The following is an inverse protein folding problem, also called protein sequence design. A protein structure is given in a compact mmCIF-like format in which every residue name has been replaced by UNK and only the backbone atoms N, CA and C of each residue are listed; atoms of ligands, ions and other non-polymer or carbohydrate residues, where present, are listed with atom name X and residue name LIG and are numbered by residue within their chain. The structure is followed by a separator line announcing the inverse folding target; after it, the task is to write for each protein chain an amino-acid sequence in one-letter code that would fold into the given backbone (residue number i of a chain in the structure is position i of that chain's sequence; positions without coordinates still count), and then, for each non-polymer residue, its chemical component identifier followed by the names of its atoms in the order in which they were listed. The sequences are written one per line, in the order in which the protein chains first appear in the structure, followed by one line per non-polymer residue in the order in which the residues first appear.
data_IF_458008970734
#
_entry.id   IF_458008970734
#
_cell.length_a   1.000
_cell.length_b   1.000
_cell.length_c   1.000
_cell.angle_alpha   90.00
_cell.angle_beta   90.00
_cell.angle_gamma   90.00
#
_symmetry.space_group_name_H-M   'P 1'
#
loop_
_entity.id
_entity.type
_entity.pdbx_description
1 polymer ?
#
# COMPACT_ATOMS: atom_id res chain seq x y z
N UNK A 1 -22.34 -24.15 -7.08
CA UNK A 1 -22.35 -23.48 -5.63
C UNK A 1 -20.88 -23.07 -5.79
N UNK A 2 -20.85 -21.71 -5.40
CA UNK A 2 -20.19 -20.59 -5.53
C UNK A 2 -19.33 -21.53 -4.12
N UNK A 3 -18.18 -21.21 -4.95
CA UNK A 3 -17.10 -22.07 -3.93
C UNK A 3 -16.74 -20.88 -2.56
N UNK A 4 -16.97 -21.05 -1.53
CA UNK A 4 -16.51 -20.22 -0.42
C UNK A 4 -15.65 -19.31 -0.65
N UNK A 5 -15.33 -18.33 -0.72
CA UNK A 5 -14.09 -17.47 -0.85
C UNK A 5 -12.87 -17.92 0.42
N UNK A 6 -11.78 -17.97 -0.13
CA UNK A 6 -10.82 -18.70 0.95
C UNK A 6 -10.64 -17.33 1.47
N UNK A 7 -10.95 -16.80 2.92
CA UNK A 7 -10.78 -15.38 3.38
C UNK A 7 -9.26 -15.66 4.05
N UNK A 8 -8.60 -16.79 4.01
CA UNK A 8 -7.83 -17.33 5.42
C UNK A 8 -6.33 -16.71 5.47
N UNK A 9 -6.34 -16.77 4.04
CA UNK A 9 -5.07 -16.18 3.83
C UNK A 9 -4.92 -14.54 3.24
N UNK A 10 -6.20 -13.82 3.10
CA UNK A 10 -6.11 -12.34 2.65
C UNK A 10 -5.54 -11.74 3.69
N UNK A 11 -5.46 -11.56 5.06
CA UNK A 11 -4.72 -10.85 5.95
C UNK A 11 -3.12 -11.02 5.66
N UNK A 12 -2.49 -12.21 5.10
CA UNK A 12 -1.32 -12.63 5.20
C UNK A 12 -0.80 -11.73 3.72
N UNK A 13 -1.58 -11.68 2.79
CA UNK A 13 -1.60 -10.97 1.06
C UNK A 13 -2.01 -9.85 1.26
N UNK A 14 -2.75 -9.09 2.25
CA UNK A 14 -2.74 -7.73 2.60
C UNK A 14 -1.31 -6.84 3.47
N UNK A 15 -1.57 -7.77 4.36
CA UNK A 15 0.51 -7.75 5.05
C UNK A 15 1.37 -7.59 4.28
N UNK A 16 1.84 -8.10 3.68
CA UNK A 16 2.74 -8.60 2.42
C UNK A 16 2.53 -7.07 1.64
N UNK A 17 1.22 -6.60 0.84
CA UNK A 17 1.10 -5.68 0.03
C UNK A 17 1.27 -4.43 0.79
N UNK A 18 0.83 -4.30 2.22
CA UNK A 18 1.52 -2.52 2.86
C UNK A 18 3.24 -3.15 3.26
N UNK A 19 3.63 -4.01 2.96
CA UNK A 19 5.57 -3.47 3.42
C UNK A 19 5.78 -3.61 2.51
N UNK A 20 5.31 -4.12 0.76
CA UNK A 20 6.04 -3.48 -0.35
C UNK A 20 5.18 -2.47 -0.79
N UNK A 21 4.11 -1.73 -0.38
CA UNK A 21 4.14 -0.24 -0.31
C UNK A 21 4.47 0.68 0.54
N UNK A 22 4.89 0.49 1.36
CA UNK A 22 5.92 1.29 2.75
C UNK A 22 7.10 1.23 2.17
N UNK A 23 7.51 0.26 1.68
CA UNK A 23 9.27 0.31 1.33
C UNK A 23 9.26 0.58 -0.25
N UNK A 24 9.02 0.87 -1.43
CA UNK A 24 8.63 1.39 -2.47
C UNK A 24 7.85 3.11 -2.15
N UNK A 25 7.34 3.54 -1.27
CA UNK A 25 7.26 5.06 -0.61
C UNK A 25 8.28 5.58 -0.15
N UNK A 26 9.39 4.72 0.55
CA UNK A 26 10.32 5.10 1.49
C UNK A 26 11.63 4.97 0.78
N UNK A 27 11.31 4.11 -0.56
CA UNK A 27 12.07 4.24 -1.72
C UNK A 27 12.47 5.27 -2.28
N UNK A 28 11.24 5.49 -2.82
CA UNK A 28 10.94 6.96 -3.92
C UNK A 28 11.12 8.22 -3.12
N UNK A 29 10.57 8.46 -1.42
CA UNK A 29 11.42 9.36 -0.66
C UNK A 29 12.49 9.77 -0.71
N UNK A 30 13.81 8.59 -0.39
CA UNK A 30 14.84 8.74 -0.54
C UNK A 30 15.64 9.24 -1.95
N UNK A 31 14.97 8.54 -2.63
CA UNK A 31 14.90 9.02 -4.25
C UNK A 31 15.03 10.52 -4.19
N UNK A 32 14.06 11.17 -3.58
CA UNK A 32 13.98 12.32 -4.03
C UNK A 32 14.55 13.49 -2.62
N UNK A 33 15.00 13.09 -1.61
CA UNK A 33 15.58 13.32 -0.91
C UNK A 33 17.48 13.93 -1.34
N UNK A 34 17.93 12.65 -2.13
CA UNK A 34 19.03 12.90 -2.94
C UNK A 34 19.60 13.35 -4.09
N UNK A 35 17.94 12.68 -4.88
CA UNK A 35 18.04 13.71 -6.44
C UNK A 35 17.16 14.58 -7.00
N UNK A 36 16.51 15.15 -5.82
CA UNK A 36 15.39 16.23 -6.47
C UNK A 36 16.01 17.57 -6.98
N UNK A 37 16.95 17.68 -6.98
CA UNK A 37 17.54 19.01 -7.53
C UNK A 37 18.43 18.88 -8.93
N UNK A 38 18.35 17.26 -9.05
CA UNK A 38 19.07 16.62 -10.43
C UNK A 38 17.87 16.50 -11.70
N UNK A 39 16.33 15.95 -10.69
CA UNK A 39 15.77 15.88 -11.82
C UNK A 39 15.12 16.47 -12.64
N UNK A 40 13.91 16.29 -13.28
CA UNK A 40 13.56 17.49 -13.94
C UNK A 40 11.85 17.96 -13.37
N UNK A 41 11.67 18.97 -12.73
CA UNK A 41 10.23 19.12 -12.08
C UNK A 41 8.96 18.75 -12.30
N UNK A 42 8.79 18.24 -13.77
CA UNK A 42 8.09 16.61 -14.31
C UNK A 42 8.11 15.54 -13.76
N UNK A 43 9.34 14.83 -13.23
CA UNK A 43 9.57 13.82 -12.51
C UNK A 43 9.41 13.54 -10.95
N UNK A 44 9.79 14.34 -10.59
CA UNK A 44 9.39 14.84 -9.27
C UNK A 44 7.84 15.16 -8.73
N UNK A 45 7.10 15.75 -9.69
CA UNK A 45 5.56 15.83 -8.89
C UNK A 45 4.69 14.25 -9.54
N UNK A 46 5.44 13.80 -10.41
CA UNK A 46 5.22 12.23 -10.69
C UNK A 46 5.30 11.33 -9.50
N UNK A 47 6.77 11.57 -8.86
CA UNK A 47 7.07 10.26 -7.77
C UNK A 47 6.01 10.67 -6.55
N UNK A 48 6.37 12.30 -6.34
CA UNK A 48 5.14 12.42 -5.28
C UNK A 48 3.49 12.11 -5.34
N UNK A 49 2.92 12.46 -6.74
CA UNK A 49 1.52 11.90 -7.26
C UNK A 49 1.21 10.13 -6.80
N UNK A 50 2.15 9.89 -6.91
CA UNK A 50 2.91 8.30 -6.68
C UNK A 50 2.73 7.60 -5.30
N UNK A 51 3.22 8.38 -4.66
CA UNK A 51 3.58 8.36 -3.08
C UNK A 51 1.93 8.99 -2.48
N UNK A 52 1.76 10.13 -2.92
CA UNK A 52 0.15 10.09 -2.42
C UNK A 52 -0.88 8.90 -2.69
N UNK A 53 -0.59 8.36 -3.91
CA UNK A 53 -1.82 7.01 -4.40
C UNK A 53 -1.65 5.72 -3.13
N UNK A 54 -0.26 5.96 -2.82
CA UNK A 54 0.34 5.07 -2.02
C UNK A 54 -0.22 5.17 -0.78
N UNK A 55 -0.20 6.33 -0.17
CA UNK A 55 -0.81 6.55 1.11
C UNK A 55 -2.55 6.01 1.33
N UNK A 56 -2.91 7.19 -0.01
CA UNK A 56 -4.56 6.28 -0.19
C UNK A 56 -4.50 4.65 -0.36
N UNK A 57 -4.06 4.08 -0.67
CA UNK A 57 -3.89 2.52 -0.70
C UNK A 57 -3.48 1.45 0.31
N UNK A 58 -2.59 2.29 1.33
CA UNK A 58 -2.14 1.95 2.50
C UNK A 58 -3.88 2.36 3.68
N UNK A 59 -4.34 3.11 3.37
CA UNK A 59 -5.75 3.50 4.43
C UNK A 59 -6.46 2.60 3.98
N UNK A 60 -6.89 2.23 2.29
CA UNK A 60 -7.81 0.96 2.03
C UNK A 60 -7.33 -0.49 2.55
N UNK A 61 -6.01 -0.60 2.38
CA UNK A 61 -5.67 -1.62 3.21
C UNK A 61 -5.73 -2.58 4.90
N UNK A 62 -5.71 -1.09 5.45
CA UNK A 62 -6.06 -1.09 6.69
C UNK A 62 -7.17 -1.23 7.22
N UNK A 63 -8.16 -0.46 6.54
CA UNK A 63 -9.59 -0.47 6.55
C UNK A 63 -9.70 -1.83 5.88
N UNK A 64 -9.45 -2.71 5.24
CA UNK A 64 -9.85 -4.24 4.40
C UNK A 64 -9.09 -5.50 5.97
N UNK A 65 -7.97 -5.10 6.10
CA UNK A 65 -7.67 -5.70 7.33
C UNK A 65 -7.96 -5.99 8.98
N UNK A 66 -8.99 -4.59 9.04
CA UNK A 66 -10.13 -4.45 10.08
C UNK A 66 -11.36 -5.17 9.73
N UNK A 67 -12.04 -5.14 8.39
CA UNK A 67 -13.20 -5.92 8.16
C UNK A 67 -12.88 -7.25 8.10
N UNK A 68 -11.95 -7.87 7.86
CA UNK A 68 -11.36 -9.08 8.12
C UNK A 68 -10.90 -9.59 9.50
N UNK A 69 -10.54 -8.95 10.08
CA UNK A 69 -10.89 -9.34 11.72
C UNK A 69 -11.85 -9.28 12.58
N UNK A 70 -12.81 -8.62 12.32
CA UNK A 70 -14.35 -8.68 12.64
C UNK A 70 -14.95 -9.71 11.75
N UNK A 71 -14.58 -10.29 10.40
CA UNK A 71 -15.28 -11.12 10.19
C UNK A 71 -14.89 -11.86 10.52
N UNK A 72 -12.78 -12.41 11.33
CA UNK A 72 -12.67 -14.20 11.56
C UNK A 72 -13.05 -13.93 12.88
N UNK A 73 -13.64 -13.05 14.11
CA UNK A 73 -14.37 -12.87 15.61
C UNK A 73 -15.54 -12.96 15.33
N UNK A 74 -16.15 -13.03 14.46
CA UNK A 74 -17.68 -13.44 14.72
C UNK A 74 -18.06 -14.77 13.78
N UNK A 75 -17.15 -15.45 13.20
CA UNK A 75 -16.86 -16.78 12.63
C UNK A 75 -17.00 -17.79 14.42
#
# INVERSE_FOLDING_TARGET
MAKPDNREDNVEHLQNSINNTIKNQEEAEAYLAEHADEISPSEKQTIQEKNQRREQSLQGFRSEIQDESEYQQNQ
#
